data_IF_979502344522
#
_entry.id   IF_979502344522
#
_cell.length_a   1.000
_cell.length_b   1.000
_cell.length_c   1.000
_cell.angle_alpha   90.00
_cell.angle_beta   90.00
_cell.angle_gamma   90.00
#
_symmetry.space_group_name_H-M   'P 1'
#
loop_
_entity.id
_entity.type
_entity.pdbx_description
1 polymer ?
#
# COMPACT_ATOMS: atom_id res chain seq x y z
N UNK A 1 -7.24 9.31 6.12
CA UNK A 1 -8.46 10.12 4.94
C UNK A 1 -6.91 11.15 4.32
N UNK A 2 -7.82 11.43 3.56
CA UNK A 2 -7.48 12.74 2.80
C UNK A 2 -8.10 14.04 2.72
N UNK A 3 -8.10 15.08 3.84
CA UNK A 3 -9.02 16.16 4.12
C UNK A 3 -8.99 16.96 2.64
N UNK A 4 -10.11 17.14 2.20
CA UNK A 4 -10.55 18.33 0.74
C UNK A 4 -11.36 19.76 1.35
N UNK A 5 -11.09 20.37 0.69
CA UNK A 5 -11.95 21.77 0.88
C UNK A 5 -13.34 21.69 0.61
N UNK A 6 -14.20 22.39 0.87
CA UNK A 6 -15.66 22.38 0.00
C UNK A 6 -15.29 22.87 -1.65
N UNK A 7 -14.46 23.28 -1.61
CA UNK A 7 -14.17 23.11 -3.29
C UNK A 7 -13.23 22.29 -4.19
N UNK A 8 -13.36 21.03 -3.21
CA UNK A 8 -13.02 19.56 -3.41
C UNK A 8 -11.23 19.68 -4.12
N UNK A 9 -10.96 20.87 -3.32
CA UNK A 9 -9.49 20.66 -3.52
C UNK A 9 -8.82 19.89 -2.42
N UNK A 10 -7.42 19.63 -2.13
CA UNK A 10 -6.79 18.85 -1.24
C UNK A 10 -6.48 20.00 -0.36
N UNK A 11 -7.03 19.62 1.01
CA UNK A 11 -6.19 20.39 2.05
C UNK A 11 -5.21 20.13 2.55
N UNK A 12 -3.95 20.29 1.94
CA UNK A 12 -2.66 19.73 2.68
C UNK A 12 -2.25 20.72 3.91
N UNK A 13 -3.20 21.62 4.84
CA UNK A 13 -3.03 22.13 5.60
C UNK A 13 -3.37 21.17 6.81
N UNK A 14 -4.73 20.52 6.63
CA UNK A 14 -5.32 19.52 7.56
C UNK A 14 -4.97 18.52 7.39
N UNK A 15 -3.74 18.16 6.07
CA UNK A 15 -3.54 16.76 6.45
C UNK A 15 -2.37 17.08 6.99
N UNK A 16 -1.74 17.57 7.09
CA UNK A 16 -0.33 18.20 8.02
C UNK A 16 -0.63 18.11 8.88
N UNK A 17 -2.20 18.71 9.81
CA UNK A 17 -2.63 18.52 11.36
C UNK A 17 -2.71 17.09 11.82
N UNK A 18 -3.30 16.49 10.46
CA UNK A 18 -3.87 14.94 11.08
C UNK A 18 -2.38 13.79 11.03
N UNK A 19 -1.62 14.12 9.83
CA UNK A 19 0.00 13.73 10.07
C UNK A 19 0.17 13.69 11.61
N UNK A 20 0.51 15.03 12.09
CA UNK A 20 0.78 14.98 13.46
C UNK A 20 0.14 14.39 14.70
N UNK A 21 -1.16 14.39 14.19
CA UNK A 21 -2.06 13.95 15.13
C UNK A 21 -1.94 12.41 15.77
N UNK A 22 -1.90 11.65 14.52
CA UNK A 22 -1.39 10.40 14.17
C UNK A 22 -0.78 9.86 14.69
N UNK A 23 1.08 10.46 14.15
CA UNK A 23 1.95 10.37 14.88
C UNK A 23 2.33 10.61 16.45
N UNK A 24 1.32 11.64 16.98
CA UNK A 24 1.38 11.83 18.55
C UNK A 24 0.79 10.71 18.78
N UNK A 25 -0.47 9.83 18.27
CA UNK A 25 -1.23 8.65 18.87
C UNK A 25 -0.33 8.05 18.79
N UNK A 26 1.04 7.08 18.37
CA UNK A 26 1.83 6.52 18.54
C UNK A 26 1.36 5.44 17.55
N UNK A 27 1.14 5.97 16.05
CA UNK A 27 1.32 4.81 15.42
C UNK A 27 2.49 4.89 14.36
N UNK A 28 3.16 3.54 13.89
CA UNK A 28 4.65 2.89 13.42
C UNK A 28 4.79 3.92 12.15
N UNK A 29 3.73 3.86 11.64
CA UNK A 29 3.93 4.37 10.18
C UNK A 29 2.51 5.16 9.42
N UNK A 30 2.49 6.13 8.94
CA UNK A 30 1.51 6.62 7.70
C UNK A 30 1.60 5.89 6.33
N UNK A 31 0.34 5.68 5.65
CA UNK A 31 0.14 5.27 4.37
C UNK A 31 -0.81 5.93 3.61
N UNK A 32 -0.17 7.29 3.30
CA UNK A 32 -1.15 8.05 2.12
C UNK A 32 -1.42 7.32 1.01
N UNK A 33 -2.26 7.96 0.35
CA UNK A 33 -3.15 7.74 -0.51
C UNK A 33 -3.41 6.39 -1.22
N UNK A 34 -4.15 5.77 0.13
CA UNK A 34 -4.61 4.38 0.40
C UNK A 34 -6.84 4.80 -0.30
N UNK A 35 -7.06 3.25 -0.02
CA UNK A 35 -8.52 3.51 -0.49
C UNK A 35 -9.22 4.65 0.49
N UNK A 36 -8.82 4.43 1.84
CA UNK A 36 -9.62 5.45 2.51
C UNK A 36 -9.14 6.83 2.30
N UNK A 37 -7.71 7.06 2.04
CA UNK A 37 -7.38 8.49 1.60
C UNK A 37 -7.91 9.11 0.18
N UNK A 38 -9.11 7.92 -0.31
CA UNK A 38 -9.75 8.52 -1.93
C UNK A 38 -8.97 8.38 -2.89
N UNK A 39 -7.72 7.59 -3.07
CA UNK A 39 -7.34 7.74 -4.17
C UNK A 39 -7.77 8.31 -5.54
N UNK A 40 -8.91 7.68 -5.95
CA UNK A 40 -9.24 7.27 -7.07
C UNK A 40 -9.95 8.88 -7.66
N UNK A 41 -10.24 9.95 -6.35
CA UNK A 41 -10.50 10.94 -6.88
C UNK A 41 -9.65 12.05 -7.30
N UNK A 42 -8.06 11.84 -6.84
CA UNK A 42 -7.15 12.35 -6.78
C UNK A 42 -6.16 12.60 -8.09
N UNK A 43 -5.88 13.69 -8.33
CA UNK A 43 -4.76 13.47 -9.83
C UNK A 43 -2.86 12.36 -9.30
N UNK A 44 -2.33 12.43 -10.28
CA UNK A 44 -0.87 12.47 -9.84
C UNK A 44 -0.39 13.28 -9.09
N UNK A 45 -0.66 14.18 -9.44
CA UNK A 45 0.26 15.36 -8.92
C UNK A 45 -0.42 15.67 -7.54
N UNK A 46 -1.44 15.58 -7.24
CA UNK A 46 -2.07 15.14 -5.97
C UNK A 46 -2.02 14.97 -5.16
N UNK A 47 -1.46 13.27 -5.86
CA UNK A 47 -1.14 11.93 -5.01
C UNK A 47 0.74 11.89 -4.40
N UNK A 48 1.32 13.13 -5.57
CA UNK A 48 2.58 13.17 -5.31
C UNK A 48 2.87 14.04 -3.73
N UNK A 49 2.01 15.46 -4.19
CA UNK A 49 2.14 16.34 -3.26
C UNK A 49 1.47 15.53 -1.64
N UNK A 50 0.31 14.80 -1.57
CA UNK A 50 0.18 14.17 -0.16
C UNK A 50 1.26 13.41 -0.07
N UNK A 51 2.18 12.67 -0.82
CA UNK A 51 3.04 11.83 0.12
C UNK A 51 4.23 12.65 0.27
N UNK A 52 4.66 13.95 -0.31
CA UNK A 52 5.65 14.84 0.00
C UNK A 52 5.31 15.47 0.97
N UNK A 53 3.96 16.02 1.52
CA UNK A 53 3.47 16.77 2.40
C UNK A 53 3.54 15.79 3.63
N UNK A 54 3.14 14.36 3.82
CA UNK A 54 3.33 13.47 4.81
C UNK A 54 4.59 13.10 5.55
N UNK A 55 5.83 13.01 3.98
CA UNK A 55 7.38 12.87 4.29
C UNK A 55 7.78 14.10 5.01
N UNK A 56 7.73 14.48 4.84
CA UNK A 56 7.56 16.68 5.43
C UNK A 56 7.34 16.61 7.15
N UNK A 57 5.79 16.18 7.25
CA UNK A 57 5.52 15.99 8.44
C UNK A 57 5.95 14.78 9.24
N UNK A 58 6.75 13.65 8.57
CA UNK A 58 6.91 12.52 9.58
C UNK A 58 8.67 13.06 10.51
N UNK A 59 9.11 13.51 9.04
CA UNK A 59 10.42 14.04 9.30
C UNK A 59 11.22 12.96 9.85
N UNK A 60 11.55 11.30 10.07
CA UNK A 60 11.49 10.58 9.78
C UNK A 60 11.38 9.50 11.38
N UNK A 61 9.91 10.26 12.16
CA UNK A 61 9.64 9.93 13.31
C UNK A 61 9.38 8.90 13.61
N UNK A 62 8.44 8.04 12.41
CA UNK A 62 7.60 7.16 11.51
C UNK A 62 7.76 6.71 10.21
N UNK A 63 7.71 5.80 9.99
CA UNK A 63 7.85 4.83 8.87
C UNK A 63 6.98 5.66 8.04
N UNK A 64 6.97 5.79 6.32
CA UNK A 64 6.21 6.57 5.40
C UNK A 64 5.75 5.47 4.10
N UNK A 65 4.73 5.21 4.04
CA UNK A 65 4.66 3.84 2.59
C UNK A 65 3.65 4.56 1.88
N UNK A 66 3.95 5.08 0.56
CA UNK A 66 2.83 5.48 -0.20
C UNK A 66 1.88 4.20 -1.05
N UNK A 67 0.67 4.28 -0.90
CA UNK A 67 -0.27 3.53 -2.07
C UNK A 67 0.29 4.13 -3.41
N UNK A 68 0.57 3.43 -4.70
CA UNK A 68 0.99 4.05 -5.98
C UNK A 68 0.04 3.27 -6.82
N UNK A 69 -0.86 2.12 -6.67
CA UNK A 69 -1.46 1.71 -7.95
C UNK A 69 -2.14 2.63 -8.37
N UNK A 70 -2.55 2.14 -9.32
CA UNK A 70 -3.30 3.16 -10.81
C UNK A 70 -4.08 2.43 -11.68
N UNK A 71 -4.57 3.25 -12.39
CA UNK A 71 -5.80 2.38 -13.75
C UNK A 71 -4.50 2.02 -14.60
N UNK A 72 -3.26 2.69 -14.64
CA UNK A 72 -2.56 1.92 -16.13
C UNK A 72 -0.87 1.60 -15.37
N UNK A 73 -0.22 0.89 -15.77
CA UNK A 73 1.07 0.37 -15.21
C UNK A 73 1.95 1.68 -15.50
N UNK A 74 1.72 2.59 -16.35
CA UNK A 74 2.40 3.53 -16.48
C UNK A 74 2.01 4.83 -15.48
N UNK A 75 1.48 4.88 -15.13
CA UNK A 75 1.13 5.51 -13.88
C UNK A 75 0.97 5.10 -12.42
N UNK A 76 1.16 4.07 -12.14
CA UNK A 76 1.89 3.77 -11.09
C UNK A 76 3.20 3.42 -11.22
N UNK A 77 3.88 3.02 -12.35
CA UNK A 77 5.21 3.38 -12.12
C UNK A 77 5.49 4.34 -12.03
N UNK A 78 4.96 5.64 -12.26
CA UNK A 78 5.24 6.92 -12.50
C UNK A 78 5.86 7.14 -11.12
N UNK A 79 4.10 7.28 -10.26
CA UNK A 79 4.00 7.40 -8.50
C UNK A 79 4.42 6.74 -8.04
N UNK A 80 5.41 5.10 -8.30
CA UNK A 80 6.62 4.50 -7.32
C UNK A 80 7.63 4.66 -7.81
N UNK A 81 8.11 5.80 -8.85
CA UNK A 81 9.53 6.07 -8.94
C UNK A 81 9.46 7.89 -8.28
N UNK A 82 8.09 8.53 -8.13
CA UNK A 82 8.86 9.01 -7.53
C UNK A 82 8.60 9.19 -6.04
N UNK A 83 7.95 8.22 -5.24
CA UNK A 83 8.18 8.07 -4.22
C UNK A 83 9.57 7.34 -3.82
N UNK A 84 9.96 6.35 -4.53
CA UNK A 84 11.21 6.52 -3.87
C UNK A 84 12.47 8.02 -4.05
N UNK A 85 12.23 7.99 -5.13
CA UNK A 85 12.94 9.90 -5.45
C UNK A 85 12.64 10.61 -4.37
N UNK A 86 11.39 10.97 -3.31
CA UNK A 86 11.61 12.02 -2.41
C UNK A 86 11.60 11.01 -1.56
N UNK A 87 11.95 9.94 -1.01
CA UNK A 87 12.33 9.13 0.33
C UNK A 87 11.87 8.35 1.20
N UNK A 88 10.41 7.96 0.53
CA UNK A 88 9.26 7.12 1.31
C UNK A 88 10.10 6.03 1.48
N UNK A 89 9.77 4.93 3.24
CA UNK A 89 10.47 4.22 2.65
C UNK A 89 10.13 2.49 2.40
N UNK A 90 9.20 3.05 1.24
CA UNK A 90 8.63 2.47 0.72
C UNK A 90 6.87 2.56 -0.03
N UNK A 91 6.31 1.45 -0.83
CA UNK A 91 4.98 1.42 -1.62
C UNK A 91 4.40 0.50 -1.22
N UNK A 92 2.76 0.96 -1.46
CA UNK A 92 2.12 -0.33 -1.80
C UNK A 92 1.36 -0.57 -3.15
N UNK A 93 1.55 -1.64 -3.52
CA UNK A 93 0.71 -1.28 -4.77
C UNK A 93 -0.44 -1.99 -4.63
N UNK A 94 -1.71 -1.82 -5.18
CA UNK A 94 -2.63 -2.29 -5.50
C UNK A 94 -3.14 -3.34 -6.85
N UNK A 95 -3.79 -4.14 -6.61
CA UNK A 95 -4.14 -4.66 -8.23
C UNK A 95 -4.82 -3.82 -9.05
N UNK A 96 -4.58 -3.54 -10.44
CA UNK A 96 -5.08 -2.65 -10.99
C UNK A 96 -6.58 -3.49 -11.25
N UNK A 97 -7.27 -2.22 -11.11
CA UNK A 97 -9.11 -2.18 -10.73
C UNK A 97 -9.68 -1.86 -12.11
N UNK A 98 -11.19 -2.03 -12.37
CA UNK A 98 -12.13 -2.00 -12.92
C UNK A 98 -12.31 -3.03 -13.85
N UNK A 99 -11.34 -3.82 -14.83
CA UNK A 99 -11.35 -4.89 -15.25
C UNK A 99 -10.75 -6.18 -14.82
N UNK A 100 -11.18 -6.95 -15.12
CA UNK A 100 -10.57 -8.27 -14.75
C UNK A 100 -9.70 -9.02 -15.28
N UNK A 101 -8.19 -9.46 -14.76
CA UNK A 101 -7.43 -9.74 -15.09
C UNK A 101 -7.55 -11.10 -15.06
N UNK A 102 -6.30 -11.62 -15.64
CA UNK A 102 -5.92 -13.26 -15.39
C UNK A 102 -4.81 -13.22 -14.29
N UNK A 103 -4.41 -14.38 -13.88
CA UNK A 103 -3.20 -14.34 -12.79
C UNK A 103 -1.83 -14.18 -13.79
N UNK A 104 -1.91 -14.09 -14.87
CA UNK A 104 -0.49 -14.14 -15.54
C UNK A 104 -0.44 -12.54 -15.51
N UNK A 105 -1.03 -12.06 -16.22
CA UNK A 105 -1.40 -10.80 -16.29
C UNK A 105 -0.90 -9.58 -15.10
N UNK A 106 -1.39 -9.83 -13.95
CA UNK A 106 -1.36 -9.40 -12.39
C UNK A 106 0.47 -9.76 -12.40
N UNK A 107 0.78 -11.06 -12.74
CA UNK A 107 1.85 -11.15 -12.49
C UNK A 107 3.04 -9.88 -12.70
N UNK A 108 2.86 -10.12 -14.16
CA UNK A 108 3.72 -9.41 -15.51
C UNK A 108 3.28 -7.56 -14.77
N UNK A 109 2.21 -7.34 -14.07
CA UNK A 109 1.82 -5.61 -13.72
C UNK A 109 2.91 -5.83 -12.94
N UNK A 110 2.46 -6.22 -11.56
CA UNK A 110 3.46 -6.83 -10.54
C UNK A 110 5.44 -6.49 -10.44
N UNK A 111 5.74 -7.11 -11.29
CA UNK A 111 6.95 -7.29 -11.66
C UNK A 111 7.15 -6.06 -12.19
N UNK A 112 6.43 -5.55 -13.13
CA UNK A 112 7.25 -4.49 -14.56
C UNK A 112 7.32 -3.27 -13.26
N UNK A 113 6.35 -3.35 -12.32
CA UNK A 113 6.38 -2.26 -11.34
C UNK A 113 7.60 -2.25 -10.07
N UNK A 114 7.71 -3.60 -10.13
CA UNK A 114 8.75 -3.75 -8.97
C UNK A 114 10.49 -3.57 -9.67
N UNK A 115 10.43 -3.90 -11.19
CA UNK A 115 11.45 -3.01 -11.77
C UNK A 115 12.12 -2.01 -11.95
N UNK A 116 10.82 -1.23 -11.73
CA UNK A 116 11.18 0.26 -12.33
C UNK A 116 11.78 0.96 -11.11
N UNK A 117 11.75 0.64 -9.37
CA UNK A 117 12.08 0.96 -8.69
C UNK A 117 13.70 0.38 -8.23
N UNK A 118 14.74 0.53 -7.47
CA UNK A 118 15.59 -0.31 -7.26
C UNK A 118 15.01 -1.34 -5.98
N UNK A 119 16.44 -2.47 -6.10
CA UNK A 119 16.24 -3.46 -5.29
C UNK A 119 16.14 -3.49 -3.83
N UNK A 120 16.41 -2.52 -3.18
CA UNK A 120 16.14 -2.24 -1.91
C UNK A 120 14.99 -1.42 -1.33
N UNK A 121 14.06 -0.68 -2.62
CA UNK A 121 12.83 -0.04 -1.88
C UNK A 121 11.64 -1.06 -2.02
N UNK A 122 11.24 -0.99 -0.98
CA UNK A 122 10.40 -1.94 -0.02
C UNK A 122 8.99 -1.85 -0.73
N UNK A 123 8.28 -2.74 -1.59
CA UNK A 123 7.06 -2.68 -1.92
C UNK A 123 6.31 -3.92 -1.39
N UNK A 124 5.00 -3.30 -1.04
CA UNK A 124 3.79 -4.05 -0.55
C UNK A 124 3.03 -4.57 -1.52
N UNK A 125 2.33 -5.54 -1.87
CA UNK A 125 1.20 -6.00 -3.14
C UNK A 125 0.37 -5.37 -1.80
N UNK A 126 -0.95 -5.26 -3.05
CA UNK A 126 -2.36 -4.42 -2.14
C UNK A 126 -3.38 -5.50 -2.30
N UNK A 127 -4.28 -6.66 -2.01
CA UNK A 127 -4.90 -7.11 -2.38
C UNK A 127 -6.22 -6.64 -1.34
N UNK A 128 -7.46 -5.92 -2.32
CA UNK A 128 -8.53 -5.49 -1.96
C UNK A 128 -9.71 -5.77 -3.09
N UNK A 129 -10.44 -7.43 -2.83
CA UNK A 129 -10.75 -7.54 -3.91
C UNK A 129 -12.39 -7.02 -4.50
N UNK A 130 -12.44 -6.84 -2.93
CA UNK A 130 -13.90 -6.28 -2.98
C UNK A 130 -14.15 -4.84 -3.62
N UNK A 131 -13.09 -4.47 -4.25
CA UNK A 131 -12.96 -2.79 -4.49
C UNK A 131 -12.59 -3.12 -5.88
N UNK A 132 -11.26 -3.88 -6.04
CA UNK A 132 -10.45 -3.74 -7.10
C UNK A 132 -11.10 -4.90 -8.16
N UNK A 133 -11.99 -5.58 -8.08
CA UNK A 133 -12.27 -6.74 -8.91
C UNK A 133 -11.13 -8.16 -8.91
N UNK A 134 -10.14 -7.84 -8.49
CA UNK A 134 -9.02 -8.49 -8.94
C UNK A 134 -8.21 -9.34 -7.99
N UNK A 135 -7.94 -10.42 -7.39
CA UNK A 135 -7.53 -10.60 -6.18
C UNK A 135 -5.82 -11.18 -6.29
N UNK A 136 -5.37 -11.06 -5.39
CA UNK A 136 -3.83 -11.94 -5.29
C UNK A 136 -4.02 -12.78 -4.42
N UNK A 137 -3.70 -14.30 -5.09
CA UNK A 137 -3.29 -15.32 -4.44
C UNK A 137 -2.03 -15.78 -3.90
N UNK A 138 -1.64 -16.75 -3.14
CA UNK A 138 -0.25 -16.84 -2.28
C UNK A 138 0.71 -17.05 -3.73
N UNK A 139 -0.07 -17.96 -4.29
CA UNK A 139 1.39 -18.82 -5.79
C UNK A 139 1.36 -17.44 -6.31
N UNK A 140 0.59 -16.97 -6.77
CA UNK A 140 0.56 -15.26 -7.24
C UNK A 140 1.83 -14.10 -6.18
N UNK A 141 1.41 -14.19 -4.69
CA UNK A 141 2.63 -13.49 -4.78
C UNK A 141 3.65 -14.18 -4.62
N UNK A 142 3.50 -15.64 -4.44
CA UNK A 142 5.32 -16.33 -4.67
C UNK A 142 6.00 -15.87 -5.59
N UNK A 143 5.51 -16.12 -6.93
CA UNK A 143 6.03 -15.67 -8.29
C UNK A 143 6.60 -14.58 -8.23
N UNK A 144 5.55 -13.54 -7.68
CA UNK A 144 5.97 -12.17 -8.21
C UNK A 144 7.44 -11.93 -6.87
N UNK A 145 7.35 -12.59 -5.76
CA UNK A 145 8.41 -12.36 -4.41
C UNK A 145 10.06 -13.02 -4.89
N UNK A 146 9.55 -14.13 -6.23
CA UNK A 146 10.83 -15.12 -6.74
C UNK A 146 11.28 -14.43 -7.75
N UNK A 147 10.92 -13.58 -8.45
CA UNK A 147 11.30 -12.93 -9.60
C UNK A 147 12.09 -11.38 -9.00
N UNK A 148 11.26 -10.53 -7.84
CA UNK A 148 11.74 -9.16 -7.34
C UNK A 148 11.83 -9.19 -5.72
N UNK A 149 13.43 -9.13 -5.61
CA UNK A 149 13.43 -9.29 -3.81
C UNK A 149 13.07 -7.88 -3.14
N UNK A 150 12.84 -6.92 -3.90
CA UNK A 150 12.52 -5.86 -3.20
C UNK A 150 10.56 -6.29 -3.21
N UNK A 151 10.29 -7.26 -2.96
CA UNK A 151 8.70 -7.58 -3.21
C UNK A 151 8.69 -8.40 -1.89
N UNK A 152 8.63 -7.51 -0.44
CA UNK A 152 8.46 -8.00 0.70
C UNK A 152 7.30 -8.38 1.87
N UNK A 153 6.46 -8.28 0.82
CA UNK A 153 5.14 -8.55 2.06
C UNK A 153 3.90 -8.33 1.45
N UNK A 154 2.72 -8.05 1.69
CA UNK A 154 1.21 -7.93 1.48
C UNK A 154 0.70 -7.43 2.70
N UNK A 155 -0.37 -6.17 2.03
CA UNK A 155 -1.23 -5.79 2.60
C UNK A 155 -2.40 -6.56 2.06
N UNK A 156 -3.41 -7.35 2.82
CA UNK A 156 -4.88 -8.11 2.36
C UNK A 156 -6.21 -7.53 3.52
N UNK A 157 -6.75 -6.66 2.28
CA UNK A 157 -7.94 -6.35 3.05
C UNK A 157 -9.20 -6.82 2.77
N UNK A 158 -9.07 -7.84 2.68
CA UNK A 158 -10.23 -9.02 2.75
C UNK A 158 -10.15 -10.15 4.16
N UNK A 159 -11.52 -10.13 4.52
CA UNK A 159 -12.13 -11.09 5.71
C UNK A 159 -11.78 -12.86 5.59
N UNK A 160 -10.60 -13.04 5.41
CA UNK A 160 -10.29 -14.12 4.56
C UNK A 160 -8.89 -14.86 5.75
N UNK A 161 -9.46 -15.46 6.54
CA UNK A 161 -7.82 -15.59 7.85
C UNK A 161 -7.62 -16.87 7.08
N UNK A 162 -7.93 -17.24 6.69
CA UNK A 162 -7.21 -18.82 5.96
C UNK A 162 -6.22 -18.64 4.87
N UNK A 163 -6.40 -17.48 4.15
CA UNK A 163 -5.54 -16.95 3.18
C UNK A 163 -4.47 -16.08 3.58
N UNK A 164 -4.77 -15.34 4.91
CA UNK A 164 -3.70 -14.63 5.13
C UNK A 164 -2.47 -15.64 5.88
N UNK A 165 -2.95 -16.34 6.48
CA UNK A 165 -2.03 -17.76 7.00
C UNK A 165 -1.26 -18.14 5.73
N UNK A 166 -1.79 -18.59 4.65
CA UNK A 166 -0.83 -18.54 3.68
C UNK A 166 0.29 -18.23 2.52
N UNK A 167 0.08 -16.38 3.02
CA UNK A 167 0.66 -15.75 2.97
C UNK A 167 1.66 -15.70 3.46
N UNK A 168 1.45 -15.94 5.01
CA UNK A 168 2.82 -15.61 5.71
C UNK A 168 3.73 -17.30 5.52
N UNK A 169 3.28 -17.77 4.50
CA UNK A 169 4.46 -18.96 4.23
C UNK A 169 5.07 -18.71 3.06
N UNK A 170 5.04 -17.40 2.20
CA UNK A 170 5.79 -17.29 1.26
C UNK A 170 7.01 -16.77 1.50
N UNK A 171 7.71 -17.03 0.39
CA UNK A 171 9.01 -16.89 0.17
C UNK A 171 9.81 -17.41 1.50
N UNK A 172 9.42 -18.60 1.90
CA UNK A 172 10.05 -19.31 3.16
C UNK A 172 10.02 -18.62 4.46
N UNK A 173 8.95 -17.83 4.46
CA UNK A 173 7.74 -17.59 5.54
C UNK A 173 8.55 -15.95 6.04
N UNK A 174 9.65 -15.57 5.28
CA UNK A 174 9.78 -14.21 5.14
C UNK A 174 9.33 -12.97 4.16
N UNK A 175 7.76 -13.25 3.96
CA UNK A 175 6.97 -12.58 3.73
C UNK A 175 6.31 -11.83 4.61
N UNK A 176 6.31 -10.54 4.65
CA UNK A 176 5.51 -9.45 5.66
C UNK A 176 3.98 -9.24 5.19
N UNK A 177 3.00 -10.09 6.65
CA UNK A 177 1.53 -10.19 6.10
C UNK A 177 0.98 -8.75 6.84
N UNK A 178 0.45 -7.95 6.78
CA UNK A 178 -0.54 -6.92 7.13
C UNK A 178 -1.69 -6.78 7.02
N UNK A 179 -2.73 -7.17 7.86
CA UNK A 179 -3.84 -7.26 7.86
C UNK A 179 -4.90 -6.09 7.57
N UNK A 180 -5.77 -6.05 6.51
CA UNK A 180 -6.48 -4.29 6.15
C UNK A 180 -8.00 -4.39 7.31
N UNK A 181 -8.55 -5.19 7.16
CA UNK A 181 -10.12 -5.44 8.32
C UNK A 181 -9.21 -5.30 9.97
N UNK A 182 -9.85 -4.19 10.58
CA UNK A 182 -9.56 -4.65 12.24
C UNK A 182 -9.81 -5.47 13.12
N UNK A 183 -11.36 -6.06 12.47
CA UNK A 183 -11.30 -7.68 13.09
C UNK A 183 -10.54 -8.33 13.22
N UNK A 184 -9.82 -8.70 12.35
CA UNK A 184 -9.09 -9.25 12.18
C UNK A 184 -6.99 -9.36 12.52
N UNK A 185 -6.76 -7.82 13.16
CA UNK A 185 -5.94 -7.53 13.41
C UNK A 185 -5.26 -8.29 14.56
N UNK A 186 -5.84 -8.66 15.60
CA UNK A 186 -4.98 -9.81 16.96
C UNK A 186 -5.38 -10.65 16.53
N UNK A 187 -5.95 -11.52 15.91
CA UNK A 187 -6.13 -12.90 15.30
C UNK A 187 -5.08 -12.99 14.30
N UNK A 188 -4.19 -11.94 13.60
CA UNK A 188 -3.26 -11.74 12.52
C UNK A 188 -1.89 -11.79 13.33
N UNK A 189 -1.81 -11.46 14.23
CA UNK A 189 -0.48 -10.91 15.16
C UNK A 189 -0.41 -12.37 15.66
N UNK A 190 -1.86 -13.09 16.25
CA UNK A 190 -1.51 -13.95 17.15
C UNK A 190 -0.76 -15.64 16.14
N UNK A 191 -1.60 -15.37 14.52
CA UNK A 191 -0.98 -16.45 14.12
C UNK A 191 0.55 -16.08 12.98
N UNK A 192 0.88 -15.16 13.49
CA UNK A 192 2.35 -14.33 13.33
C UNK A 192 2.52 -13.79 12.13
N UNK A 193 1.67 -13.04 11.74
CA UNK A 193 1.71 -11.59 11.02
C UNK A 193 2.45 -10.75 11.54
N UNK A 194 2.52 -9.78 11.01
CA UNK A 194 2.98 -8.36 11.56
C UNK A 194 2.83 -7.20 11.60
N UNK A 195 1.28 -7.48 11.20
CA UNK A 195 0.37 -5.65 11.70
C UNK A 195 -0.97 -5.39 10.83
N UNK A 196 -1.30 -4.23 10.88
CA UNK A 196 -2.53 -4.08 10.14
C UNK A 196 -1.98 -2.40 9.37
N UNK A 197 -2.76 -2.52 8.06
CA UNK A 197 -3.30 -0.81 8.08
C UNK A 197 -4.59 -1.17 7.58
N UNK A 198 -4.81 0.04 8.92
CA UNK A 198 -5.98 0.48 9.02
C UNK A 198 -6.67 1.76 8.59
N UNK A 199 -7.90 1.54 7.96
CA UNK A 199 -8.71 2.50 7.61
C UNK A 199 -9.33 3.25 8.71
N UNK A 200 -9.27 2.66 9.59
CA UNK A 200 -10.31 3.02 11.34
C UNK A 200 -9.20 3.77 12.04
N UNK A 201 -7.78 3.78 11.79
CA UNK A 201 -6.83 4.42 12.68
C UNK A 201 -6.45 5.44 12.52
N UNK A 202 -7.51 6.03 11.70
CA UNK A 202 -7.68 7.51 10.85
C UNK A 202 -8.00 8.54 12.43
#
# INVERSE_FOLDING_TARGET
>A
SCPMTPDQQVDYKSLESLCEYLIDKGVHGLYPNGSTGEMCYLTLEERKKVLETCLKVANGRVQVFSMVGALTTKDTIELAQHAEKVGADGIGVVTPYYFKLDQKELEEYFVRVAQSVSDDFSIYLYGIPQLAVNDITPELAQRVASRCKNVVGIKYSYPDMPRLMKFMNVNDGKFSVLAGPDDLFFVTLCAGGDGTISGNAN
#
